data_IF_523407053715
#
_entry.id   IF_523407053715
#
_cell.length_a   1.000
_cell.length_b   1.000
_cell.length_c   1.000
_cell.angle_alpha   90.00
_cell.angle_beta   90.00
_cell.angle_gamma   90.00
#
_symmetry.space_group_name_H-M   'P 1'
#
loop_
_entity.id
_entity.type
_entity.pdbx_description
1 polymer ?
#
# COMPACT_ATOMS: atom_id res chain seq x y z
N UNK A 1 -28.20 4.72 -11.36
CA UNK A 1 -26.82 5.94 -10.78
C UNK A 1 -25.67 5.10 -10.33
N UNK A 2 -24.31 5.42 -11.15
CA UNK A 2 -23.36 4.63 -10.63
C UNK A 2 -22.97 4.72 -9.30
N UNK A 3 -22.73 3.25 -8.36
CA UNK A 3 -22.65 3.09 -7.01
C UNK A 3 -21.02 3.35 -6.79
N UNK A 4 -20.05 4.29 -6.52
CA UNK A 4 -18.74 4.22 -6.44
C UNK A 4 -18.17 3.89 -4.73
N UNK A 5 -17.43 2.89 -4.95
CA UNK A 5 -16.63 2.75 -3.53
C UNK A 5 -15.39 3.80 -3.27
N UNK A 6 -15.47 4.54 -2.52
CA UNK A 6 -14.10 4.67 -1.97
C UNK A 6 -13.54 4.40 -0.84
N UNK A 7 -12.03 4.39 -1.81
CA UNK A 7 -10.73 3.84 -0.73
C UNK A 7 -10.34 4.59 -0.07
N UNK A 8 -9.83 4.76 1.08
CA UNK A 8 -8.84 5.67 1.54
C UNK A 8 -9.11 6.90 2.34
N UNK A 9 -9.27 6.53 3.70
CA UNK A 9 -9.29 7.21 4.90
C UNK A 9 -7.91 7.37 5.41
N UNK A 10 -6.93 7.86 5.37
CA UNK A 10 -6.02 7.99 6.05
C UNK A 10 -6.47 8.38 8.02
N UNK A 11 -6.45 7.70 8.70
CA UNK A 11 -6.62 7.65 9.86
C UNK A 11 -5.17 7.91 10.58
N UNK A 12 -5.46 9.29 11.23
CA UNK A 12 -4.58 10.00 11.96
C UNK A 12 -4.53 9.31 13.55
N UNK A 13 -3.71 8.38 14.20
CA UNK A 13 -3.34 8.22 15.46
C UNK A 13 -4.66 7.87 16.29
N UNK A 14 -4.90 6.83 16.24
CA UNK A 14 -4.88 6.91 18.71
C UNK A 14 -5.17 5.46 18.93
N UNK A 15 -3.86 4.65 19.40
CA UNK A 15 -4.73 3.56 20.31
C UNK A 15 -5.76 3.64 21.46
N UNK A 16 -6.87 3.66 21.36
CA UNK A 16 -7.47 3.69 22.32
C UNK A 16 -9.15 3.13 21.99
N UNK A 17 -9.83 2.63 22.99
CA UNK A 17 -10.78 1.46 23.16
C UNK A 17 -11.72 1.15 22.06
N UNK A 18 -12.37 0.25 21.95
CA UNK A 18 -13.51 0.06 21.05
C UNK A 18 -14.13 1.00 20.58
N UNK A 19 -15.11 1.73 21.66
CA UNK A 19 -15.85 2.99 21.35
C UNK A 19 -15.52 3.98 20.79
N UNK A 20 -14.26 4.32 20.92
CA UNK A 20 -13.64 5.73 20.29
C UNK A 20 -13.28 5.11 18.94
N UNK A 21 -13.14 4.11 18.78
CA UNK A 21 -12.84 3.65 17.07
C UNK A 21 -14.15 3.84 16.14
N UNK A 22 -15.27 3.20 16.97
CA UNK A 22 -16.60 3.30 15.70
C UNK A 22 -17.11 4.75 16.20
N UNK A 23 -16.65 5.69 17.00
CA UNK A 23 -16.85 7.00 16.77
C UNK A 23 -16.28 7.70 15.80
N UNK A 24 -15.30 7.58 15.41
CA UNK A 24 -13.81 8.04 14.77
C UNK A 24 -14.47 7.73 13.10
N UNK A 25 -14.79 6.64 12.89
CA UNK A 25 -15.44 6.10 11.50
C UNK A 25 -17.01 6.56 11.22
N UNK A 26 -17.77 6.78 12.39
CA UNK A 26 -18.79 7.70 11.86
C UNK A 26 -18.88 8.67 11.52
N UNK A 27 -17.61 9.69 12.57
CA UNK A 27 -17.65 11.05 11.83
C UNK A 27 -16.93 11.07 10.21
N UNK A 28 -16.18 10.34 10.53
CA UNK A 28 -15.37 9.84 8.94
C UNK A 28 -16.40 10.28 7.85
N UNK A 29 -17.25 8.76 7.94
CA UNK A 29 -18.42 8.50 7.21
C UNK A 29 -19.23 9.84 7.00
N UNK A 30 -19.66 10.43 8.19
CA UNK A 30 -20.26 11.52 8.19
C UNK A 30 -19.85 12.55 7.11
N UNK A 31 -18.38 13.41 7.39
CA UNK A 31 -18.02 13.76 6.68
C UNK A 31 -18.06 13.83 5.00
N UNK A 32 -17.37 12.54 5.01
CA UNK A 32 -17.13 12.58 3.60
C UNK A 32 -18.67 12.11 2.64
N UNK A 33 -19.92 11.70 3.60
CA UNK A 33 -21.47 11.63 3.63
C UNK A 33 -22.06 13.19 2.75
N UNK A 34 -21.56 14.13 3.36
CA UNK A 34 -22.21 15.93 3.50
C UNK A 34 -21.01 16.03 1.98
N UNK A 35 -19.82 16.03 2.45
CA UNK A 35 -18.79 17.20 1.35
C UNK A 35 -18.58 16.35 -0.23
N UNK A 36 -18.74 15.25 -0.21
CA UNK A 36 -18.40 14.91 -1.48
C UNK A 36 -19.27 13.99 -2.52
N UNK A 37 -19.79 13.09 -1.42
CA UNK A 37 -20.98 12.04 -2.29
C UNK A 37 -22.01 13.00 -2.97
N UNK A 38 -22.54 14.08 -2.01
CA UNK A 38 -24.07 15.19 -2.65
C UNK A 38 -23.38 16.13 -4.06
N UNK A 39 -22.15 16.61 -3.82
CA UNK A 39 -21.62 17.17 -5.00
C UNK A 39 -21.25 15.84 -6.36
N UNK A 40 -20.88 15.08 -6.05
CA UNK A 40 -20.38 13.45 -7.00
C UNK A 40 -22.04 13.02 -7.53
N UNK A 41 -23.38 13.12 -6.65
CA UNK A 41 -24.40 12.18 -6.76
C UNK A 41 -23.94 10.46 -6.68
N UNK A 42 -23.12 10.51 -5.45
CA UNK A 42 -22.85 9.31 -5.69
C UNK A 42 -23.41 8.83 -4.08
N UNK A 43 -23.51 7.49 -4.14
CA UNK A 43 -24.81 6.86 -2.73
C UNK A 43 -23.27 6.44 -1.97
N UNK A 44 -22.64 6.52 -1.39
CA UNK A 44 -21.75 5.94 -0.48
C UNK A 44 -22.02 5.05 0.60
N UNK A 45 -22.00 2.98 0.26
CA UNK A 45 -22.94 2.10 0.95
C UNK A 45 -21.57 2.14 2.14
N UNK A 46 -20.57 1.50 1.87
CA UNK A 46 -19.41 1.44 3.43
C UNK A 46 -18.47 2.27 3.50
N UNK A 47 -17.98 2.72 4.83
CA UNK A 47 -16.09 3.25 4.42
C UNK A 47 -15.27 1.80 5.33
N UNK A 48 -14.00 1.94 4.38
CA UNK A 48 -13.44 0.42 4.97
C UNK A 48 -11.80 0.97 5.35
N UNK A 49 -11.37 1.12 6.33
CA UNK A 49 -9.84 1.00 6.37
C UNK A 49 -8.95 0.27 5.53
N UNK A 50 -8.20 0.78 4.96
CA UNK A 50 -7.33 0.59 3.70
C UNK A 50 -6.19 -0.60 4.28
N UNK A 51 -6.12 -0.63 5.36
CA UNK A 51 -5.23 -1.68 5.87
C UNK A 51 -5.63 -2.81 6.26
N UNK A 52 -7.27 -2.94 7.06
CA UNK A 52 -7.54 -3.82 7.20
C UNK A 52 -8.45 -4.80 5.90
N UNK A 53 -8.42 -3.84 4.77
CA UNK A 53 -8.83 -4.35 3.30
C UNK A 53 -7.92 -5.00 2.45
N UNK A 54 -6.66 -4.02 2.37
CA UNK A 54 -5.45 -5.20 2.39
C UNK A 54 -5.24 -6.00 2.59
N UNK A 55 -5.27 -6.47 4.04
CA UNK A 55 -5.32 -7.57 4.95
C UNK A 55 -5.99 -8.92 4.81
N UNK A 56 -7.77 -8.39 4.26
CA UNK A 56 -8.76 -9.01 3.71
C UNK A 56 -7.97 -9.68 2.36
N UNK A 57 -7.52 -9.26 1.21
CA UNK A 57 -7.16 -9.54 0.22
C UNK A 57 -5.72 -10.66 0.81
N UNK A 58 -4.72 -10.32 1.23
CA UNK A 58 -3.72 -11.27 1.48
C UNK A 58 -3.39 -12.08 2.42
N UNK A 59 -4.16 -11.70 2.99
CA UNK A 59 -4.31 -12.97 4.27
C UNK A 59 -5.22 -14.30 3.97
N UNK A 60 -4.77 -15.02 4.25
CA UNK A 60 -5.29 -16.50 4.98
C UNK A 60 -6.01 -16.41 6.46
N UNK A 61 -7.21 -16.99 6.65
CA UNK A 61 -7.50 -16.77 8.17
C UNK A 61 -6.59 -17.65 9.05
N UNK A 62 -5.63 -18.71 8.37
CA UNK A 62 -4.59 -19.60 9.07
C UNK A 62 -3.96 -18.22 9.90
N UNK A 63 -3.13 -17.58 8.46
CA UNK A 63 -2.02 -16.50 8.82
C UNK A 63 -2.45 -15.52 9.85
N UNK A 64 -3.97 -15.12 9.96
CA UNK A 64 -4.59 -13.95 10.86
C UNK A 64 -4.65 -14.86 12.71
N UNK A 65 -4.92 -16.35 11.91
CA UNK A 65 -4.54 -17.06 13.89
C UNK A 65 -3.29 -16.91 14.27
N UNK A 66 -1.93 -17.54 13.33
CA UNK A 66 -0.92 -17.80 13.35
C UNK A 66 0.09 -16.78 13.78
N UNK A 67 -0.42 -15.05 13.40
CA UNK A 67 0.12 -13.92 13.14
C UNK A 67 0.75 -13.35 12.40
N UNK A 68 0.04 -12.23 11.64
CA UNK A 68 0.66 -11.78 10.27
C UNK A 68 1.02 -10.05 10.58
N UNK A 69 1.91 -9.89 10.54
CA UNK A 69 1.81 -8.17 9.61
C UNK A 69 1.95 -8.10 8.46
N UNK A 70 0.85 -6.94 8.02
CA UNK A 70 0.62 -6.66 6.54
C UNK A 70 0.69 -5.15 6.63
N UNK A 71 1.91 -4.99 5.56
CA UNK A 71 1.97 -3.27 5.36
C UNK A 71 1.81 -3.05 3.66
N UNK A 72 1.00 -1.98 3.41
CA UNK A 72 -0.25 -1.53 2.31
C UNK A 72 1.12 -0.56 1.95
N UNK A 73 1.77 -0.22 1.65
CA UNK A 73 2.93 0.70 0.68
C UNK A 73 2.48 1.52 -0.60
N UNK A 74 1.16 2.46 -0.24
CA UNK A 74 0.52 3.26 -1.23
C UNK A 74 1.91 4.52 -1.55
N UNK A 75 1.67 5.10 -2.50
CA UNK A 75 1.86 6.61 -2.98
C UNK A 75 2.46 7.65 -1.86
N UNK A 76 1.10 8.26 -1.66
CA UNK A 76 1.39 8.99 -0.41
C UNK A 76 1.64 8.58 1.13
N UNK A 77 1.07 7.17 1.63
CA UNK A 77 1.06 7.11 2.40
C UNK A 77 1.28 5.50 2.87
N UNK A 78 1.44 4.49 3.91
CA UNK A 78 1.51 3.28 4.08
C UNK A 78 0.68 3.32 5.34
N UNK A 79 0.13 1.99 5.12
CA UNK A 79 -0.86 1.56 5.69
C UNK A 79 -0.38 0.04 6.46
N UNK A 80 -1.01 -0.32 7.78
CA UNK A 80 -0.18 -1.46 8.46
C UNK A 80 -0.95 -2.31 9.84
N UNK A 81 -1.25 -3.57 9.45
CA UNK A 81 -2.02 -3.88 10.31
C UNK A 81 -1.46 -5.18 11.15
N UNK A 82 -1.09 -5.18 12.51
CA UNK A 82 -1.07 -6.45 12.75
C UNK A 82 -1.96 -7.63 13.53
N UNK A 83 -1.85 -8.54 12.82
CA UNK A 83 -3.36 -9.75 13.53
C UNK A 83 -2.77 -11.27 14.04
N UNK A 84 -3.19 -11.00 15.27
CA UNK A 84 -3.14 -12.59 15.85
C UNK A 84 -4.59 -13.41 16.42
N UNK A 85 -4.47 -14.53 16.62
CA UNK A 85 -5.67 -15.21 17.17
C UNK A 85 -7.11 -14.75 16.04
N UNK A 86 -6.82 -14.24 14.87
CA UNK A 86 -7.61 -14.43 14.25
C UNK A 86 -8.29 -13.06 14.44
N UNK A 87 -7.44 -12.24 15.13
CA UNK A 87 -7.93 -10.91 15.67
C UNK A 87 -7.22 -9.76 15.06
N UNK A 88 -7.85 -8.44 14.90
CA UNK A 88 -6.94 -7.18 14.42
C UNK A 88 -6.68 -6.80 15.91
N UNK A 89 -5.24 -7.13 15.87
CA UNK A 89 -4.84 -6.22 17.39
C UNK A 89 -3.67 -4.83 17.24
N UNK A 90 -3.33 -4.83 16.30
CA UNK A 90 -2.95 -3.07 15.87
C UNK A 90 -2.97 -2.40 14.47
N UNK A 91 -3.49 -1.11 14.30
CA UNK A 91 -3.82 -1.06 12.96
C UNK A 91 -2.74 0.56 13.18
N UNK A 92 -2.73 0.81 12.06
CA UNK A 92 -1.95 2.25 11.77
C UNK A 92 -1.33 3.17 10.54
N UNK A 93 -1.13 3.72 10.65
CA UNK A 93 -0.73 4.78 8.95
C UNK A 93 0.47 5.86 9.42
N UNK A 94 1.28 5.45 8.42
CA UNK A 94 1.91 6.68 8.47
C UNK A 94 1.85 7.46 7.15
N UNK A 95 2.10 8.95 7.28
CA UNK A 95 2.16 9.92 6.01
C UNK A 95 3.14 9.92 4.69
N UNK A 96 4.10 8.28 4.45
CA UNK A 96 5.23 8.21 4.04
C UNK A 96 4.42 7.14 3.24
N UNK A 97 4.83 7.06 2.15
CA UNK A 97 5.07 6.39 0.90
C UNK A 97 6.01 6.25 -0.32
N UNK A 98 5.56 5.77 -1.60
CA UNK A 98 6.60 5.50 -2.79
C UNK A 98 6.33 7.21 -3.30
N UNK A 99 5.92 7.91 -3.23
CA UNK A 99 5.64 9.27 -3.64
C UNK A 99 7.59 10.28 -3.05
N UNK A 100 7.22 9.91 -1.53
CA UNK A 100 8.01 10.46 -0.81
C UNK A 100 9.45 10.19 -1.42
N UNK A 101 9.64 8.64 -1.87
CA UNK A 101 11.04 8.31 -2.71
C UNK A 101 11.18 9.59 -3.82
N UNK A 102 10.31 9.26 -4.48
CA UNK A 102 9.95 10.39 -5.91
C UNK A 102 10.85 11.98 -5.09
N UNK A 103 10.15 12.58 -4.51
CA UNK A 103 11.00 13.55 -3.58
C UNK A 103 12.15 13.11 -3.67
N UNK A 104 12.70 12.65 -3.10
CA UNK A 104 13.93 12.53 -2.51
C UNK A 104 14.82 12.12 -3.39
N UNK A 105 14.36 11.39 -4.57
CA UNK A 105 15.25 11.25 -6.02
C UNK A 105 15.55 12.52 -6.55
N UNK A 106 13.97 13.34 -6.12
CA UNK A 106 14.27 14.39 -7.13
C UNK A 106 15.19 15.90 -6.41
N UNK A 107 15.21 15.40 -5.18
CA UNK A 107 16.03 16.51 -4.30
C UNK A 107 17.12 16.44 -4.48
N UNK A 108 17.52 15.11 -4.28
CA UNK A 108 18.96 14.23 -4.08
C UNK A 108 19.74 15.02 -5.67
N UNK A 109 18.84 14.61 -6.82
CA UNK A 109 19.62 15.04 -8.38
C UNK A 109 18.93 16.11 -9.04
N UNK A 110 18.50 17.00 -8.22
CA UNK A 110 17.86 18.20 -8.77
C UNK A 110 17.33 18.04 -10.18
N UNK A 111 16.09 17.37 -10.03
CA UNK A 111 15.55 16.93 -11.48
C UNK A 111 14.41 16.99 -11.61
N UNK A 112 13.19 17.04 -12.09
CA UNK A 112 12.00 17.47 -12.34
C UNK A 112 11.28 16.19 -11.63
N UNK A 113 10.40 16.13 -11.03
CA UNK A 113 9.44 14.70 -10.55
C UNK A 113 9.23 13.94 -11.72
N UNK A 114 9.09 13.84 -12.66
CA UNK A 114 8.63 13.11 -14.06
C UNK A 114 9.92 11.97 -14.06
N UNK A 115 10.73 12.55 -14.22
CA UNK A 115 12.27 12.32 -14.35
C UNK A 115 12.65 11.30 -13.36
N UNK A 116 12.33 11.50 -11.96
CA UNK A 116 12.82 11.33 -10.57
C UNK A 116 11.60 9.85 -10.60
N UNK A 117 10.12 10.03 -10.76
CA UNK A 117 9.60 8.59 -11.10
C UNK A 117 9.87 7.70 -12.05
N UNK A 118 10.47 8.11 -13.03
CA UNK A 118 11.07 7.33 -13.98
C UNK A 118 12.18 6.76 -13.45
N UNK A 119 13.48 7.45 -13.23
CA UNK A 119 14.27 6.56 -12.13
C UNK A 119 14.36 5.47 -11.15
N UNK A 120 12.75 5.90 -10.69
CA UNK A 120 12.20 4.92 -9.58
C UNK A 120 12.12 4.10 -10.07
N UNK A 121 11.31 3.90 -11.09
CA UNK A 121 10.92 2.29 -11.58
C UNK A 121 11.75 1.86 -12.46
N UNK A 122 12.59 2.41 -13.00
CA UNK A 122 13.48 1.45 -14.19
C UNK A 122 14.31 1.41 -13.95
N UNK A 123 15.46 2.16 -13.25
CA UNK A 123 16.46 1.90 -12.82
C UNK A 123 16.98 1.66 -10.49
N UNK A 124 16.04 2.05 -9.64
CA UNK A 124 16.61 2.05 -8.42
C UNK A 124 16.00 0.71 -8.18
N UNK A 125 16.76 0.59 -7.04
CA UNK A 125 16.62 -1.03 -5.74
C UNK A 125 16.96 -0.70 -4.92
N UNK A 126 15.80 -1.07 -3.63
CA UNK A 126 15.77 -1.25 -2.04
C UNK A 126 17.15 -1.52 -1.67
N UNK A 127 17.95 -2.18 -2.29
CA UNK A 127 19.15 -2.48 -1.61
C UNK A 127 20.38 -1.92 -3.09
N UNK A 128 21.52 -1.36 -1.88
CA UNK A 128 22.82 -1.39 -2.35
C UNK A 128 23.54 -2.40 -3.05
N UNK A 129 23.69 -2.41 -4.02
CA UNK A 129 24.89 -3.45 -4.97
C UNK A 129 26.62 -3.33 -4.75
N UNK A 130 26.50 -4.42 -5.04
CA UNK A 130 28.48 -4.21 -5.19
C UNK A 130 29.03 -3.35 -6.35
N UNK A 131 28.25 -3.67 -7.45
CA UNK A 131 28.68 -3.42 -8.44
C UNK A 131 28.50 -1.66 -8.68
N UNK A 132 27.45 -1.67 -8.25
CA UNK A 132 26.45 0.00 -8.57
C UNK A 132 27.04 0.97 -8.58
N UNK A 133 28.86 1.08 -7.52
CA UNK A 133 29.33 2.38 -7.96
C UNK A 133 29.71 2.40 -9.62
N UNK A 134 30.07 1.70 -10.02
CA UNK A 134 30.39 1.27 -11.80
C UNK A 134 29.26 1.97 -12.53
N UNK A 135 28.39 1.76 -12.32
CA UNK A 135 27.27 1.93 -13.19
C UNK A 135 27.03 3.07 -13.47
N UNK A 136 26.61 3.93 -14.30
CA UNK A 136 26.43 5.57 -14.53
C UNK A 136 24.65 5.14 -15.52
N UNK A 137 23.68 5.94 -14.72
CA UNK A 137 22.76 6.19 -15.63
C UNK A 137 22.58 7.42 -16.03
N UNK A 138 22.04 7.47 -17.34
CA UNK A 138 22.11 8.52 -18.42
C UNK A 138 20.88 9.50 -17.64
N UNK A 139 20.68 10.56 -17.42
CA UNK A 139 19.83 11.74 -17.39
C UNK A 139 19.05 12.41 -18.92
N UNK A 140 17.99 12.27 -19.17
CA UNK A 140 17.69 13.43 -19.97
C UNK A 140 18.51 14.55 -20.22
N UNK A 141 18.54 15.26 -21.13
CA UNK A 141 18.90 16.34 -21.44
C UNK A 141 18.62 17.54 -21.12
N UNK A 142 17.39 17.51 -20.35
CA UNK A 142 16.17 18.52 -20.67
C UNK A 142 16.15 19.49 -19.53
N UNK A 143 17.17 19.07 -18.35
CA UNK A 143 16.71 20.24 -17.43
C UNK A 143 17.72 21.22 -17.54
N UNK A 144 17.57 22.60 -17.28
CA UNK A 144 18.40 24.08 -17.37
C UNK A 144 18.73 24.34 -16.07
N UNK A 145 20.25 24.22 -16.30
CA UNK A 145 21.09 24.28 -15.06
C UNK A 145 21.67 23.18 -14.63
N UNK A 146 21.61 21.87 -14.55
CA UNK A 146 21.83 20.80 -14.30
C UNK A 146 22.87 20.29 -15.33
N UNK A 147 24.33 20.31 -14.78
CA UNK A 147 25.55 19.66 -15.76
C UNK A 147 25.67 18.82 -16.22
N UNK A 148 25.27 17.60 -15.27
CA UNK A 148 25.70 15.81 -15.17
C UNK A 148 24.62 15.35 -16.19
N UNK A 149 25.42 14.71 -16.95
CA UNK A 149 24.64 13.84 -18.20
C UNK A 149 24.02 12.68 -17.67
N UNK A 150 24.73 12.29 -16.17
CA UNK A 150 24.67 11.18 -15.55
C UNK A 150 24.64 10.84 -14.15
N UNK A 151 23.92 9.90 -13.63
CA UNK A 151 23.99 10.21 -12.26
C UNK A 151 24.35 8.55 -11.31
N UNK A 152 25.28 8.25 -10.71
CA UNK A 152 25.42 6.99 -10.27
C UNK A 152 24.38 5.74 -9.49
N UNK A 153 24.43 5.01 -10.14
CA UNK A 153 23.81 4.33 -9.51
C UNK A 153 23.59 3.72 -8.07
N UNK A 154 24.78 3.39 -7.68
CA UNK A 154 24.96 3.64 -6.06
C UNK A 154 24.50 5.03 -5.10
N UNK A 155 24.36 5.90 -5.88
CA UNK A 155 24.04 7.15 -5.06
C UNK A 155 22.68 7.12 -5.50
N UNK A 156 21.75 6.87 -6.91
CA UNK A 156 20.17 6.63 -6.39
C UNK A 156 19.81 5.46 -5.77
N UNK A 157 20.30 4.39 -5.95
CA UNK A 157 20.04 3.31 -4.45
C UNK A 157 20.24 3.79 -3.06
N UNK A 158 21.27 4.55 -2.64
CA UNK A 158 21.74 5.35 -1.36
C UNK A 158 20.35 6.07 -1.16
N UNK A 159 19.97 6.59 -1.96
CA UNK A 159 18.87 7.56 -1.70
C UNK A 159 17.36 6.71 -1.20
N UNK A 160 16.81 5.78 -2.30
CA UNK A 160 16.04 5.02 -2.11
C UNK A 160 16.27 4.20 -0.73
N UNK A 161 17.16 3.45 -0.47
CA UNK A 161 17.58 2.60 0.45
C UNK A 161 17.10 3.38 1.84
N UNK A 162 18.02 4.91 1.79
CA UNK A 162 17.42 5.21 2.96
C UNK A 162 15.98 5.58 3.73
N UNK A 163 15.01 6.22 2.57
CA UNK A 163 13.93 6.50 2.98
C UNK A 163 13.06 5.13 2.87
N UNK A 164 13.42 3.78 2.22
CA UNK A 164 12.60 2.38 2.54
C UNK A 164 13.04 2.20 3.80
N UNK A 165 14.30 2.13 4.39
CA UNK A 165 14.82 1.49 5.48
C UNK A 165 14.12 2.56 6.79
N UNK A 166 14.40 3.91 6.76
CA UNK A 166 13.25 4.80 7.83
C UNK A 166 11.84 4.25 8.01
N UNK A 167 11.42 4.29 6.49
CA UNK A 167 10.01 3.87 6.57
C UNK A 167 9.46 2.24 7.14
N UNK A 168 10.34 1.29 6.83
CA UNK A 168 10.11 0.43 7.62
C UNK A 168 10.61 0.18 9.06
N UNK A 169 11.81 1.39 9.64
CA UNK A 169 11.76 1.39 10.58
C UNK A 169 11.21 1.80 11.62
N UNK A 170 10.44 3.17 11.38
CA UNK A 170 8.78 3.50 11.78
C UNK A 170 8.08 2.45 12.20
N UNK A 171 7.89 1.58 11.14
CA UNK A 171 6.46 0.37 11.05
C UNK A 171 6.94 -0.66 12.57
N UNK A 172 8.24 -1.08 12.24
CA UNK A 172 8.93 -1.82 13.27
C UNK A 172 9.10 -1.18 14.35
N UNK A 173 9.46 -0.12 14.73
CA UNK A 173 9.52 0.35 16.22
C UNK A 173 7.71 0.57 16.65
N UNK A 174 6.45 0.86 16.00
CA UNK A 174 5.63 1.05 16.21
C UNK A 174 4.67 -0.46 16.87
N UNK A 175 5.36 -1.14 16.09
CA UNK A 175 4.86 -2.73 15.97
C UNK A 175 5.55 -3.23 17.41
N UNK A 176 7.13 -2.94 18.02
CA UNK A 176 7.61 -3.56 19.21
C UNK A 176 6.82 -3.05 20.07
N UNK A 177 6.70 -1.55 20.23
CA UNK A 177 6.34 -0.48 20.97
C UNK A 177 4.76 -1.19 21.55
N UNK A 178 4.37 -1.66 21.23
CA UNK A 178 3.02 -2.49 20.85
C UNK A 178 3.12 -3.76 21.34
N UNK A 179 4.27 -4.50 21.41
CA UNK A 179 4.80 -5.35 22.11
C UNK A 179 4.21 -6.77 21.36
N UNK A 180 4.39 -6.64 20.19
CA UNK A 180 3.54 -7.51 19.04
C UNK A 180 4.45 -8.07 18.07
N UNK A 181 5.25 -8.06 18.21
CA UNK A 181 6.79 -8.47 17.04
C UNK A 181 7.04 -9.69 16.86
N UNK A 182 6.88 -10.25 18.65
CA UNK A 182 6.78 -12.11 19.04
C UNK A 182 5.63 -12.83 18.62
N UNK A 183 4.54 -12.28 18.06
CA UNK A 183 3.47 -12.56 17.73
C UNK A 183 3.00 -13.62 16.26
N UNK A 184 4.04 -12.33 15.82
CA UNK A 184 3.86 -12.29 14.33
C UNK A 184 4.92 -13.77 13.70
N UNK A 185 4.47 -14.85 13.84
CA UNK A 185 5.07 -16.52 13.50
C UNK A 185 4.31 -16.70 11.95
N UNK A 186 3.10 -15.67 11.33
CA UNK A 186 3.35 -16.17 9.70
C UNK A 186 4.14 -15.38 9.04
N UNK A 187 4.48 -14.11 9.75
CA UNK A 187 5.81 -13.26 9.26
C UNK A 187 5.17 -12.28 8.60
N UNK A 188 5.80 -11.34 8.02
CA UNK A 188 5.59 -10.02 7.40
C UNK A 188 5.47 -10.15 5.93
N UNK A 189 3.91 -9.26 5.27
CA UNK A 189 3.27 -9.46 4.42
C UNK A 189 3.57 -7.99 3.71
N UNK A 190 4.13 -7.46 2.64
CA UNK A 190 4.10 -6.44 1.99
C UNK A 190 3.62 -6.28 1.02
N UNK A 191 2.31 -5.73 0.16
CA UNK A 191 1.75 -4.82 -0.53
C UNK A 191 1.74 -3.68 -0.83
N UNK A 192 0.60 -3.30 -1.84
CA UNK A 192 0.69 -1.63 -2.02
C UNK A 192 1.45 -1.78 -3.68
N UNK A 193 1.42 -0.57 -4.37
CA UNK A 193 2.01 -0.69 -5.17
C UNK A 193 3.57 -0.12 -5.48
N UNK A 194 3.44 0.08 -4.23
CA UNK A 194 5.36 0.49 -3.40
C UNK A 194 5.99 -0.78 -3.48
N UNK A 195 5.08 -2.00 -3.24
CA UNK A 195 6.28 -3.17 -2.87
C UNK A 195 6.54 -3.97 -4.05
N UNK A 196 6.20 -3.08 -5.81
CA UNK A 196 7.39 -3.23 -6.70
C UNK A 196 8.48 -3.10 -6.98
N UNK A 197 8.98 -1.99 -6.31
CA UNK A 197 10.58 -1.68 -5.86
C UNK A 197 11.34 -3.21 -6.03
N UNK A 198 12.30 -2.84 -6.83
CA UNK A 198 13.40 -4.27 -7.01
C UNK A 198 14.49 -4.24 -5.31
N UNK A 199 14.19 -5.37 -4.78
CA UNK A 199 14.89 -5.70 -4.02
C UNK A 199 13.80 -5.22 -2.20
N UNK A 200 13.25 -4.83 -2.59
CA UNK A 200 12.10 -4.19 -1.50
C UNK A 200 12.06 -5.31 -0.04
N UNK A 201 12.09 -6.49 -0.70
CA UNK A 201 11.81 -7.75 0.14
C UNK A 201 12.81 -7.95 1.04
N UNK A 202 14.15 -8.44 0.51
CA UNK A 202 15.77 -8.04 0.94
C UNK A 202 15.97 -7.14 2.80
N UNK A 203 15.25 -5.87 2.10
CA UNK A 203 15.29 -4.58 2.65
C UNK A 203 14.45 -4.73 3.82
N UNK A 204 13.26 -4.80 3.81
CA UNK A 204 12.44 -5.00 4.85
C UNK A 204 12.77 -6.21 5.81
N UNK A 205 13.07 -7.60 4.98
CA UNK A 205 13.84 -8.64 6.07
C UNK A 205 15.21 -8.26 6.82
N UNK A 206 15.65 -7.41 6.48
CA UNK A 206 16.97 -6.63 7.17
C UNK A 206 16.53 -6.00 8.61
N UNK A 207 15.56 -5.07 8.07
CA UNK A 207 15.13 -4.74 9.07
C UNK A 207 13.96 -4.76 10.35
N UNK A 208 13.12 -6.25 9.94
CA UNK A 208 12.62 -6.43 10.48
C UNK A 208 13.13 -8.01 11.26
N UNK A 209 14.25 -8.16 10.47
CA UNK A 209 14.94 -9.54 11.19
C UNK A 209 14.38 -10.86 11.22
N UNK A 210 13.73 -10.86 10.27
CA UNK A 210 12.52 -12.09 9.63
C UNK A 210 11.75 -12.07 8.53
N UNK A 211 11.34 -12.89 8.29
CA UNK A 211 10.68 -13.23 6.77
C UNK A 211 9.96 -12.28 6.07
N UNK A 212 10.18 -11.30 5.62
CA UNK A 212 9.03 -10.47 4.39
C UNK A 212 8.86 -11.26 3.42
N UNK A 213 7.28 -11.27 2.96
CA UNK A 213 6.97 -11.63 1.69
C UNK A 213 5.88 -10.68 0.61
N UNK A 214 6.06 -10.98 -0.26
CA UNK A 214 4.36 -10.19 -1.28
C UNK A 214 4.00 -11.25 -0.90
N UNK A 215 2.60 -10.34 0.14
CA UNK A 215 1.48 -10.03 -0.08
C UNK A 215 0.29 -10.82 -0.78
N UNK A 216 0.43 -11.48 -1.36
CA UNK A 216 -0.58 -12.34 -2.70
C UNK A 216 -1.95 -12.11 -2.70
N UNK A 217 -2.67 -11.67 -3.34
CA UNK A 217 -4.12 -12.12 -3.53
C UNK A 217 -4.68 -13.42 -3.37
N UNK A 218 -5.66 -13.40 -2.01
CA UNK A 218 -5.66 -15.38 -1.86
C UNK A 218 -6.77 -15.29 -3.03
N UNK A 219 -7.94 -14.82 -3.02
CA UNK A 219 -9.18 -14.74 -3.14
C UNK A 219 -9.05 -14.70 -4.99
N UNK A 220 -9.56 -15.83 -5.51
CA UNK A 220 -9.92 -15.99 -6.92
C UNK A 220 -10.74 -15.25 -7.87
N UNK A 221 -9.75 -13.98 -8.57
CA UNK A 221 -10.33 -12.72 -9.18
C UNK A 221 -9.96 -13.00 -10.66
N UNK A 222 -10.83 -13.27 -11.37
CA UNK A 222 -10.37 -13.34 -13.05
C UNK A 222 -10.38 -12.06 -13.63
N UNK A 223 -9.25 -12.49 -14.25
CA UNK A 223 -8.27 -10.94 -15.27
C UNK A 223 -7.25 -10.24 -14.10
N UNK A 224 -7.05 -10.94 -12.85
CA UNK A 224 -5.66 -10.71 -11.90
C UNK A 224 -4.68 -10.84 -12.58
N UNK A 225 -4.40 -12.17 -13.53
CA UNK A 225 -3.29 -12.95 -13.79
C UNK A 225 -2.83 -11.44 -14.81
N UNK A 226 -3.30 -11.03 -15.11
CA UNK A 226 -3.28 -10.24 -16.23
C UNK A 226 -2.32 -8.76 -16.14
N UNK A 227 -2.23 -8.49 -14.93
CA UNK A 227 -1.99 -7.09 -13.63
C UNK A 227 -0.48 -7.57 -13.63
N UNK A 228 0.30 -6.40 -14.50
CA UNK A 228 1.66 -6.65 -14.15
C UNK A 228 2.44 -6.49 -12.49
N UNK A 229 1.19 -5.92 -11.20
CA UNK A 229 1.86 -5.82 -10.56
C UNK A 229 0.42 -5.88 -9.89
N UNK A 230 -0.47 -7.07 -9.05
CA UNK A 230 -1.44 -7.76 -8.65
C UNK A 230 -1.75 -6.98 -7.00
N UNK A 231 -0.23 -6.79 -6.24
CA UNK A 231 -0.29 -6.69 -4.74
C UNK A 231 -0.68 -4.98 -5.29
N UNK A 232 -0.78 -4.23 -5.95
CA UNK A 232 -1.41 -2.80 -5.88
C UNK A 232 -2.76 -2.77 -5.64
N UNK A 233 -3.22 -3.87 -6.09
CA UNK A 233 -4.50 -3.95 -6.69
C UNK A 233 -5.34 -4.49 -4.57
N UNK A 234 -4.61 -5.13 -4.01
CA UNK A 234 -4.85 -5.88 -2.86
C UNK A 234 -6.04 -4.81 -1.77
N UNK A 235 -6.31 -3.22 -1.59
CA UNK A 235 -6.82 -2.57 -1.23
C UNK A 235 -7.92 -3.23 -1.77
N UNK A 236 -7.76 -2.25 -3.00
CA UNK A 236 -9.37 -2.48 -3.99
C UNK A 236 -10.05 -3.79 -3.34
N UNK A 237 -9.22 -4.73 -3.83
CA UNK A 237 -10.05 -6.58 -3.66
C UNK A 237 -10.78 -6.56 -1.97
N UNK A 238 -9.79 -6.16 -1.50
CA UNK A 238 -10.31 -6.67 0.16
C UNK A 238 -11.67 -5.66 0.29
N UNK A 239 -11.67 -4.80 -0.19
CA UNK A 239 -13.05 -3.63 0.26
C UNK A 239 -13.86 -4.38 -0.56
N UNK A 240 -14.34 -4.62 -1.79
CA UNK A 240 -14.67 -5.26 -2.31
C UNK A 240 -15.16 -7.14 -1.40
N UNK A 241 -14.29 -7.38 -1.25
CA UNK A 241 -14.74 -8.41 -0.04
C UNK A 241 -15.46 -8.61 1.08
N UNK A 242 -15.20 -7.26 1.48
CA UNK A 242 -15.62 -6.80 2.75
C UNK A 242 -16.85 -6.21 2.75
N UNK A 243 -17.50 -5.97 1.47
CA UNK A 243 -18.52 -4.76 1.35
C UNK A 243 -19.72 -5.84 0.55
N UNK A 244 -19.32 -7.18 -0.14
CA UNK A 244 -20.09 -8.04 -0.64
C UNK A 244 -20.78 -9.01 0.79
N UNK A 245 -21.97 -8.92 0.50
CA UNK A 245 -22.53 -9.85 1.50
C UNK A 245 -22.49 -11.36 1.48
N UNK A 246 -22.13 -12.00 2.17
CA UNK A 246 -21.30 -13.54 2.29
C UNK A 246 -22.87 -14.20 1.71
N UNK A 247 -24.17 -13.90 1.70
CA UNK A 247 -24.95 -14.94 1.42
C UNK A 247 -25.32 -14.63 -0.44
N UNK A 248 -24.65 -13.70 -1.03
CA UNK A 248 -25.02 -13.63 -2.43
C UNK A 248 -24.64 -15.15 -3.44
N UNK A 249 -25.21 -15.64 -4.10
CA UNK A 249 -24.16 -16.56 -4.43
C UNK A 249 -23.33 -16.45 -5.71
N UNK A 250 -22.21 -17.18 -5.57
CA UNK A 250 -20.85 -16.87 -6.36
C UNK A 250 -21.06 -15.70 -7.37
N UNK A 251 -21.58 -14.92 -7.87
CA UNK A 251 -21.37 -13.99 -8.97
C UNK A 251 -19.72 -13.72 -8.79
N UNK A 252 -19.50 -13.82 -10.52
CA UNK A 252 -18.14 -13.71 -11.12
C UNK A 252 -17.73 -11.62 -10.46
N UNK A 253 -16.50 -12.18 -9.98
CA UNK A 253 -16.22 -10.77 -9.87
C UNK A 253 -16.75 -9.80 -10.95
N UNK A 254 -16.21 -10.02 -12.26
CA UNK A 254 -16.37 -9.62 -13.20
C UNK A 254 -18.07 -8.85 -13.52
N UNK A 255 -19.29 -10.10 -12.53
CA UNK A 255 -20.61 -9.65 -12.91
C UNK A 255 -20.75 -8.69 -11.86
N UNK A 256 -19.99 -8.47 -11.02
CA UNK A 256 -20.31 -7.85 -9.15
C UNK A 256 -19.64 -6.55 -9.65
N UNK A 257 -18.56 -6.32 -10.67
CA UNK A 257 -17.91 -4.82 -11.43
C UNK A 257 -18.83 -4.42 -12.34
N UNK A 258 -19.38 -5.11 -12.99
CA UNK A 258 -20.40 -4.60 -14.19
C UNK A 258 -21.70 -4.25 -13.54
N UNK A 259 -22.06 -4.81 -12.34
CA UNK A 259 -22.99 -4.27 -11.63
C UNK A 259 -22.92 -3.16 -10.93
N UNK A 260 -21.86 -3.01 -10.49
CA UNK A 260 -21.53 -1.43 -9.75
C UNK A 260 -20.86 -0.46 -10.60
N UNK A 261 -20.14 -0.90 -11.62
CA UNK A 261 -19.84 0.10 -12.86
C UNK A 261 -20.47 0.31 -13.94
N UNK A 262 -21.28 -1.48 -14.59
CA UNK A 262 -22.17 -1.07 -15.79
C UNK A 262 -23.36 -0.37 -15.62
N UNK A 263 -23.54 0.79 -16.03
CA UNK A 263 -24.67 1.60 -16.21
C UNK A 263 -25.54 0.73 -17.30
N UNK A 264 -26.47 0.25 -17.45
CA UNK A 264 -28.24 0.06 -18.10
C UNK A 264 -27.72 0.95 -19.62
N UNK A 265 -27.10 0.59 -20.43
CA UNK A 265 -27.52 0.93 -21.54
C UNK A 265 -28.85 0.21 -22.06
N UNK A 266 -29.86 1.05 -21.51
CA UNK A 266 -30.91 0.62 -21.65
C UNK A 266 -31.87 1.49 -23.08
N UNK A 267 -31.64 0.38 -24.47
CA UNK A 267 -31.80 1.58 -25.83
C UNK A 267 -33.29 2.32 -25.59
#
# INVERSE_FOLDING_TARGET
MPKKIITGLTCRRQSQSRGRRRSMYRRALAKFKRFEAEAAKIEILDVCYAGTSAAAAVLTAQQKRDGALVIDLGGGSTNFTAWADGRLLYADVIGVGGDHVTEDIRDAFTISVAQAEQLKFSSASAMIGPDDASVRIPLPATTPGFNASSISLRALNTVVNARLSELFTIVRTKIDEANLLHRLNAGVFLTGGGSSMKNILPLASNVFGRAVRLGQIVPEVEGLEQEKNPAALATIVGTLIQTIPSESPRRSFLETIRHIFGGNKKK
#
